data_IF_990120793262
#
_entry.id   IF_990120793262
#
_cell.length_a   1.000
_cell.length_b   1.000
_cell.length_c   1.000
_cell.angle_alpha   90.00
_cell.angle_beta   90.00
_cell.angle_gamma   90.00
#
_symmetry.space_group_name_H-M   'P 1'
#
loop_
_entity.id
_entity.type
_entity.pdbx_description
1 polymer ?
#
# COMPACT_ATOMS: atom_id res chain seq x y z
N UNK A 1 -27.89 69.27 12.43
CA UNK A 1 -26.86 69.22 11.84
C UNK A 1 -26.75 67.97 10.36
N UNK A 2 -27.53 67.26 10.42
CA UNK A 2 -28.04 66.46 9.27
C UNK A 2 -28.33 67.04 8.00
N UNK A 3 -29.46 68.04 8.40
CA UNK A 3 -29.98 68.60 7.32
C UNK A 3 -29.33 69.73 6.28
N UNK A 4 -27.94 70.35 7.13
CA UNK A 4 -26.87 71.26 6.65
C UNK A 4 -26.23 70.61 6.04
N UNK A 5 -25.79 68.97 6.18
CA UNK A 5 -25.12 68.23 5.32
C UNK A 5 -25.62 67.81 3.95
N UNK A 6 -26.68 67.31 4.34
CA UNK A 6 -27.89 67.40 2.93
C UNK A 6 -27.63 68.65 1.81
N UNK A 7 -27.90 69.68 2.22
CA UNK A 7 -27.62 70.56 1.20
C UNK A 7 -26.62 70.89 0.46
N UNK A 8 -25.01 70.68 1.28
CA UNK A 8 -23.76 71.38 0.69
C UNK A 8 -23.93 70.01 -0.32
N UNK A 9 -23.74 68.50 0.27
CA UNK A 9 -23.77 67.58 -0.77
C UNK A 9 -24.50 67.60 -2.28
N UNK A 10 -25.34 68.32 -2.48
CA UNK A 10 -26.49 68.35 -3.49
C UNK A 10 -25.90 69.16 -4.25
N UNK A 11 -25.29 70.19 -4.17
CA UNK A 11 -24.99 71.60 -4.89
C UNK A 11 -23.63 71.81 -5.70
N UNK A 12 -22.56 70.82 -5.23
CA UNK A 12 -21.77 71.19 -6.05
C UNK A 12 -21.25 69.13 -7.06
N UNK A 13 -21.58 69.41 -8.24
CA UNK A 13 -21.55 68.58 -9.39
C UNK A 13 -19.57 67.60 -9.02
N UNK A 14 -19.24 68.59 -8.40
CA UNK A 14 -18.06 67.86 -8.37
C UNK A 14 -17.76 66.99 -7.48
N UNK A 15 -18.64 67.37 -6.28
CA UNK A 15 -18.50 66.80 -4.82
C UNK A 15 -19.17 65.29 -5.39
N UNK A 16 -20.74 65.54 -6.02
CA UNK A 16 -20.96 63.98 -6.58
C UNK A 16 -20.11 62.95 -7.19
N UNK A 17 -19.17 63.21 -8.24
CA UNK A 17 -18.65 62.37 -8.98
C UNK A 17 -17.23 62.01 -7.98
N UNK A 18 -17.11 62.87 -7.57
CA UNK A 18 -15.78 62.19 -6.41
C UNK A 18 -16.26 60.98 -5.47
N UNK A 19 -17.69 61.32 -4.85
CA UNK A 19 -17.99 60.42 -3.91
C UNK A 19 -18.11 59.17 -4.78
N UNK A 20 -18.94 59.26 -5.64
CA UNK A 20 -19.34 58.18 -6.79
C UNK A 20 -17.54 57.39 -7.00
N UNK A 21 -16.92 58.09 -7.42
CA UNK A 21 -15.44 57.65 -7.49
C UNK A 21 -15.06 56.88 -6.32
N UNK A 22 -14.94 57.45 -5.16
CA UNK A 22 -14.28 56.52 -3.70
C UNK A 22 -15.18 55.41 -3.84
N UNK A 23 -16.23 55.46 -4.22
CA UNK A 23 -17.59 54.07 -3.61
C UNK A 23 -17.04 53.23 -5.13
N UNK A 24 -16.63 53.63 -6.32
CA UNK A 24 -16.12 52.69 -7.30
C UNK A 24 -14.91 51.91 -7.00
N UNK A 25 -14.35 52.40 -6.36
CA UNK A 25 -12.75 52.44 -5.52
C UNK A 25 -12.98 50.99 -4.19
N UNK A 26 -14.07 51.31 -3.70
CA UNK A 26 -13.95 50.58 -2.59
C UNK A 26 -14.99 49.56 -3.05
N UNK A 27 -15.54 49.53 -3.82
CA UNK A 27 -16.60 48.18 -4.71
C UNK A 27 -15.27 47.26 -5.09
N UNK A 28 -14.29 47.92 -5.79
CA UNK A 28 -13.67 47.00 -6.76
C UNK A 28 -12.30 46.35 -5.45
N UNK A 29 -12.31 47.09 -4.51
CA UNK A 29 -11.32 46.63 -3.62
C UNK A 29 -11.79 45.39 -3.42
N UNK A 30 -12.98 45.24 -2.62
CA UNK A 30 -13.88 44.29 -2.06
C UNK A 30 -13.96 43.27 -2.82
N UNK A 31 -14.24 43.21 -4.22
CA UNK A 31 -14.75 42.13 -4.96
C UNK A 31 -13.06 41.56 -5.22
N UNK A 32 -12.09 42.62 -5.41
CA UNK A 32 -10.82 42.08 -5.46
C UNK A 32 -9.92 41.01 -4.56
N UNK A 33 -10.40 41.51 -3.21
CA UNK A 33 -10.34 40.84 -2.10
C UNK A 33 -10.67 39.33 -1.73
N UNK A 34 -12.01 39.29 -2.40
CA UNK A 34 -12.66 38.07 -2.23
C UNK A 34 -12.12 37.19 -3.21
N UNK A 35 -12.09 37.61 -4.61
CA UNK A 35 -11.39 36.58 -5.94
C UNK A 35 -10.19 35.97 -5.15
N UNK A 36 -9.27 37.05 -4.70
CA UNK A 36 -8.02 36.25 -4.30
C UNK A 36 -7.99 35.65 -3.68
N UNK A 37 -8.70 35.30 -2.26
CA UNK A 37 -8.56 34.98 -1.30
C UNK A 37 -9.63 33.47 -1.78
N UNK A 38 -10.73 33.29 -2.84
CA UNK A 38 -10.70 32.34 -3.10
C UNK A 38 -9.93 31.39 -3.98
N UNK A 39 -8.86 32.18 -5.13
CA UNK A 39 -7.96 31.44 -5.87
C UNK A 39 -6.78 30.79 -4.72
N UNK A 40 -6.19 31.50 -3.67
CA UNK A 40 -5.77 30.73 -2.99
C UNK A 40 -6.36 29.86 -2.20
N UNK A 41 -7.09 29.72 -1.58
CA UNK A 41 -7.48 28.50 -1.51
C UNK A 41 -8.00 27.33 -2.37
N UNK A 42 -7.94 27.08 -3.52
CA UNK A 42 -8.04 26.59 -4.35
C UNK A 42 -6.64 26.19 -5.17
N UNK A 43 -5.60 26.90 -5.44
CA UNK A 43 -4.24 26.54 -5.21
C UNK A 43 -3.97 25.56 -4.06
N UNK A 44 -4.07 25.83 -2.58
CA UNK A 44 -3.72 25.21 -1.40
C UNK A 44 -4.33 23.60 -1.70
N UNK A 45 -5.60 23.13 -2.23
CA UNK A 45 -6.14 22.27 -2.48
C UNK A 45 -5.79 21.71 -3.64
N UNK A 46 -5.50 22.44 -4.73
CA UNK A 46 -4.65 21.47 -6.00
C UNK A 46 -2.94 20.98 -5.14
N UNK A 47 -2.35 21.39 -4.57
CA UNK A 47 -1.01 21.14 -4.17
C UNK A 47 -1.18 19.99 -3.28
N UNK A 48 -2.13 20.20 -2.60
CA UNK A 48 -2.61 18.85 -1.52
C UNK A 48 -2.67 17.69 -2.50
N UNK A 49 -3.67 17.52 -3.23
CA UNK A 49 -3.71 16.52 -3.79
C UNK A 49 -2.71 16.23 -5.02
N UNK A 50 -2.18 17.34 -5.47
CA UNK A 50 -0.68 16.86 -6.15
C UNK A 50 0.11 16.27 -5.32
N UNK A 51 0.45 16.27 -4.09
CA UNK A 51 1.09 15.66 -2.74
C UNK A 51 0.56 14.54 -2.12
N UNK A 52 -0.58 14.37 -2.77
CA UNK A 52 -1.45 12.68 -2.38
C UNK A 52 -0.92 11.82 -3.63
N UNK A 53 -0.88 12.44 -4.60
CA UNK A 53 -0.82 11.63 -5.79
C UNK A 53 0.31 10.81 -6.12
N UNK A 54 1.38 12.26 -5.67
CA UNK A 54 2.97 11.91 -5.16
C UNK A 54 3.34 10.73 -4.43
N UNK A 55 2.75 10.70 -3.02
CA UNK A 55 2.90 9.53 -2.36
C UNK A 55 2.00 8.18 -2.64
N UNK A 56 0.87 8.15 -3.64
CA UNK A 56 0.36 6.94 -4.32
C UNK A 56 1.20 6.62 -5.15
N UNK A 57 1.74 7.03 -6.22
CA UNK A 57 2.95 6.77 -7.35
C UNK A 57 4.23 6.32 -6.44
N UNK A 58 4.60 7.14 -5.44
CA UNK A 58 5.50 6.03 -4.57
C UNK A 58 5.64 4.86 -4.30
N UNK A 59 3.98 4.63 -3.58
CA UNK A 59 3.83 3.51 -3.29
C UNK A 59 3.06 2.17 -4.54
N UNK A 60 2.82 2.61 -5.62
CA UNK A 60 2.75 1.50 -6.85
C UNK A 60 4.13 1.90 -7.47
N UNK A 61 5.15 2.33 -7.57
CA UNK A 61 6.49 2.23 -8.11
C UNK A 61 6.99 1.28 -7.34
N UNK A 62 6.71 1.14 -5.82
CA UNK A 62 7.21 0.41 -4.99
C UNK A 62 6.83 -1.06 -5.18
N UNK A 63 5.59 -1.26 -5.05
CA UNK A 63 4.42 -2.52 -5.31
C UNK A 63 4.72 -2.97 -6.86
N UNK A 64 5.17 -2.33 -7.66
CA UNK A 64 5.25 -2.59 -9.21
C UNK A 64 6.65 -3.28 -9.67
N UNK A 65 7.83 -2.31 -8.74
CA UNK A 65 9.34 -3.10 -8.50
C UNK A 65 9.05 -4.65 -7.93
N UNK A 66 8.62 -4.73 -6.57
CA UNK A 66 8.06 -6.15 -5.93
C UNK A 66 7.60 -6.81 -6.73
N UNK A 67 6.45 -6.83 -7.44
CA UNK A 67 5.58 -7.57 -8.43
C UNK A 67 6.56 -8.14 -9.63
N UNK A 68 7.45 -7.04 -10.37
CA UNK A 68 8.72 -7.48 -11.22
C UNK A 68 9.40 -8.50 -10.88
N UNK A 69 10.14 -8.13 -9.74
CA UNK A 69 11.38 -9.10 -8.69
C UNK A 69 10.50 -10.47 -8.72
N UNK A 70 9.05 -10.56 -8.09
CA UNK A 70 8.26 -12.07 -8.03
C UNK A 70 8.19 -12.62 -9.57
N UNK A 71 7.68 -11.70 -10.43
CA UNK A 71 7.74 -12.00 -12.07
C UNK A 71 8.76 -12.90 -12.58
N UNK A 72 9.69 -12.33 -12.42
CA UNK A 72 11.41 -12.54 -12.96
C UNK A 72 11.67 -13.83 -12.13
N UNK A 73 11.29 -14.23 -10.90
CA UNK A 73 11.42 -15.63 -9.88
C UNK A 73 10.81 -16.44 -10.90
N UNK A 74 9.23 -16.12 -10.83
CA UNK A 74 8.68 -16.98 -11.67
C UNK A 74 8.85 -17.66 -13.08
N UNK A 75 9.65 -16.83 -13.56
CA UNK A 75 10.09 -17.23 -15.29
C UNK A 75 11.65 -17.70 -14.99
N UNK A 76 11.91 -18.06 -14.02
CA UNK A 76 13.08 -18.81 -13.98
C UNK A 76 13.46 -19.91 -13.16
N UNK A 77 12.06 -20.51 -12.71
CA UNK A 77 11.96 -21.57 -12.16
C UNK A 77 11.32 -22.84 -12.78
N UNK A 78 12.00 -23.95 -13.53
CA UNK A 78 11.98 -24.93 -14.03
C UNK A 78 12.24 -26.28 -12.90
N UNK A 79 11.24 -25.90 -11.50
CA UNK A 79 10.96 -26.26 -10.71
C UNK A 79 10.26 -27.96 -10.97
N UNK A 80 10.44 -29.17 -10.37
CA UNK A 80 10.05 -30.33 -10.31
C UNK A 80 8.71 -30.25 -9.75
N UNK A 81 8.20 -29.44 -9.33
CA UNK A 81 6.91 -29.03 -8.41
C UNK A 81 7.01 -28.54 -6.45
N UNK A 82 6.31 -28.58 -6.31
CA UNK A 82 6.35 -27.59 -4.26
C UNK A 82 6.87 -28.57 -3.48
N UNK A 83 6.50 -29.91 -3.66
CA UNK A 83 7.32 -30.84 -2.43
C UNK A 83 8.90 -30.66 -2.68
N UNK A 84 9.26 -31.31 -3.73
CA UNK A 84 11.42 -30.86 -3.96
C UNK A 84 11.52 -29.82 -3.14
N UNK A 85 10.84 -28.99 -3.90
CA UNK A 85 11.34 -27.35 -3.11
C UNK A 85 11.64 -27.02 -1.67
N UNK A 86 10.35 -27.66 -1.05
CA UNK A 86 9.73 -27.78 0.82
C UNK A 86 10.51 -28.80 0.98
N UNK A 87 11.08 -30.19 0.65
CA UNK A 87 12.26 -30.84 1.06
C UNK A 87 13.76 -29.88 0.84
N UNK A 88 13.68 -29.75 0.02
CA UNK A 88 15.03 -28.97 0.04
C UNK A 88 15.61 -27.85 0.57
N UNK A 89 14.24 -27.17 0.86
CA UNK A 89 14.33 -25.79 1.79
C UNK A 89 14.42 -26.75 3.62
N UNK A 90 13.80 -27.70 3.86
CA UNK A 90 13.71 -28.32 4.99
C UNK A 90 15.16 -28.79 5.62
N UNK A 91 15.82 -29.53 4.39
CA UNK A 91 16.96 -30.35 4.34
C UNK A 91 18.27 -29.20 5.02
N UNK A 92 17.97 -28.03 4.56
CA UNK A 92 18.70 -27.05 4.26
C UNK A 92 18.95 -26.53 5.56
N UNK A 93 17.61 -26.66 6.39
CA UNK A 93 17.84 -25.78 7.50
C UNK A 93 18.21 -27.41 9.06
N UNK A 94 18.29 -28.35 8.43
CA UNK A 94 18.29 -29.63 9.08
C UNK A 94 16.62 -30.04 9.70
N UNK A 95 15.42 -29.71 9.22
CA UNK A 95 14.39 -29.69 9.96
C UNK A 95 13.45 -31.03 9.41
N UNK A 96 13.23 -31.68 10.04
CA UNK A 96 12.70 -32.83 9.40
C UNK A 96 11.17 -32.27 9.56
N UNK A 97 10.62 -32.39 8.32
CA UNK A 97 8.75 -32.80 8.53
C UNK A 97 8.24 -34.13 8.24
N UNK A 98 7.05 -33.79 9.24
CA UNK A 98 6.43 -35.07 9.68
C UNK A 98 5.55 -35.42 8.33
N UNK A 99 5.60 -34.53 7.97
CA UNK A 99 4.09 -35.00 6.39
C UNK A 99 4.36 -33.55 5.35
N UNK A 100 4.76 -34.05 4.40
CA UNK A 100 4.17 -32.50 3.51
C UNK A 100 2.80 -33.53 2.51
N UNK A 101 2.17 -32.91 2.19
CA UNK A 101 0.85 -33.78 1.19
C UNK A 101 0.87 -32.27 0.71
N UNK A 102 0.96 -33.12 -0.67
CA UNK A 102 0.60 -31.92 -1.77
C UNK A 102 -1.25 -31.47 -2.26
N UNK A 103 -1.44 -30.55 -2.37
CA UNK A 103 -3.05 -30.66 -2.46
C UNK A 103 -3.31 -30.28 -3.91
N UNK A 104 -4.28 -29.76 -4.49
CA UNK A 104 -4.88 -29.48 -5.87
C UNK A 104 -4.18 -28.12 -6.40
N UNK A 105 -4.08 -28.80 -7.75
CA UNK A 105 -2.96 -27.41 -8.75
C UNK A 105 -4.22 -26.55 -9.35
N UNK A 106 -4.09 -25.30 -9.03
CA UNK A 106 -5.16 -24.84 -9.72
C UNK A 106 -4.06 -23.74 -10.78
N UNK A 107 -4.87 -23.28 -11.67
CA UNK A 107 -4.73 -22.60 -13.08
C UNK A 107 -5.46 -21.12 -13.27
N UNK A 108 -4.30 -20.31 -12.11
CA UNK A 108 -4.63 -19.33 -12.33
C UNK A 108 -3.89 -18.00 -13.52
N UNK A 109 -4.92 -17.84 -14.55
CA UNK A 109 -4.39 -17.13 -15.92
C UNK A 109 -3.49 -17.58 -16.53
N UNK A 110 -2.05 -17.33 -16.86
CA UNK A 110 -0.86 -17.97 -17.01
C UNK A 110 0.00 -18.84 -16.61
N UNK A 111 -0.05 -18.57 -14.89
CA UNK A 111 0.57 -19.42 -13.67
C UNK A 111 -0.58 -20.59 -13.20
N UNK A 112 0.53 -21.65 -13.13
CA UNK A 112 -0.04 -22.82 -12.33
C UNK A 112 0.47 -22.33 -11.03
N UNK A 113 -0.14 -22.89 -9.92
CA UNK A 113 -0.65 -22.32 -8.34
C UNK A 113 -0.78 -23.54 -7.80
N UNK A 114 0.74 -24.68 -7.24
CA UNK A 114 0.50 -25.63 -6.36
C UNK A 114 0.87 -25.50 -4.86
N UNK A 115 -0.46 -26.06 -4.13
CA UNK A 115 -0.20 -26.04 -3.21
C UNK A 115 0.14 -26.97 -2.07
N UNK A 116 0.96 -26.88 -0.94
CA UNK A 116 1.22 -27.96 -0.20
C UNK A 116 0.73 -27.61 1.27
N UNK A 117 0.58 -28.68 1.94
CA UNK A 117 0.21 -28.68 3.51
C UNK A 117 2.00 -29.61 3.97
N UNK A 118 2.54 -28.51 4.85
CA UNK A 118 3.55 -28.81 5.60
C UNK A 118 3.13 -28.92 7.20
N UNK A 119 3.73 -30.07 7.82
CA UNK A 119 3.35 -30.44 9.09
C UNK A 119 4.64 -30.77 9.66
N UNK A 120 4.97 -30.05 10.83
CA UNK A 120 6.34 -30.16 11.38
C UNK A 120 6.10 -30.54 13.08
N UNK A 121 6.29 -31.07 13.79
CA UNK A 121 6.00 -31.44 15.28
C UNK A 121 7.78 -31.44 15.68
N UNK A 122 7.44 -31.04 17.45
CA UNK A 122 8.52 -31.20 18.02
C UNK A 122 10.21 -30.28 17.67
N UNK A 123 9.70 -28.96 16.95
CA UNK A 123 10.33 -28.18 16.70
C UNK A 123 10.28 -27.27 17.84
N UNK A 124 11.55 -26.09 17.43
CA UNK A 124 11.88 -24.84 18.36
C UNK A 124 11.64 -23.77 17.99
N UNK A 125 10.83 -22.91 18.76
CA UNK A 125 10.49 -21.26 17.50
C UNK A 125 11.80 -20.74 16.87
N UNK A 126 12.33 -20.65 17.16
CA UNK A 126 13.43 -20.51 16.18
C UNK A 126 13.94 -20.87 14.74
N UNK A 127 13.52 -22.45 15.03
CA UNK A 127 13.90 -22.77 13.75
C UNK A 127 12.29 -22.86 13.15
N UNK A 128 11.29 -22.14 13.84
CA UNK A 128 9.81 -21.54 12.84
C UNK A 128 10.22 -20.87 11.86
N UNK A 129 10.76 -19.69 13.01
CA UNK A 129 11.12 -18.10 12.55
C UNK A 129 11.79 -18.55 11.30
N UNK A 130 13.29 -19.35 11.36
CA UNK A 130 13.92 -19.38 10.65
C UNK A 130 13.39 -20.21 9.58
N UNK A 131 12.78 -21.57 9.23
CA UNK A 131 11.81 -21.66 8.53
C UNK A 131 11.14 -20.68 7.39
N UNK A 132 10.15 -19.78 8.46
CA UNK A 132 9.42 -18.71 7.68
C UNK A 132 10.59 -17.80 6.69
N UNK A 133 11.38 -17.29 7.68
CA UNK A 133 12.21 -16.38 6.94
C UNK A 133 12.45 -16.88 5.83
N UNK A 134 13.37 -18.30 5.29
CA UNK A 134 13.69 -19.11 4.20
C UNK A 134 12.84 -19.24 3.02
N UNK A 135 10.98 -19.15 3.75
CA UNK A 135 10.05 -19.29 2.73
C UNK A 135 10.12 -18.00 1.94
N UNK A 136 10.14 -16.79 2.67
CA UNK A 136 9.90 -15.74 2.26
C UNK A 136 11.02 -15.09 1.35
N UNK A 137 12.04 -15.41 1.71
CA UNK A 137 13.65 -14.64 1.04
C UNK A 137 14.02 -16.06 0.48
N UNK A 138 12.76 -16.79 -0.47
CA UNK A 138 12.97 -18.14 -1.47
C UNK A 138 13.47 -17.66 -2.85
N UNK A 139 14.53 -17.82 -3.52
CA UNK A 139 14.37 -18.16 -5.00
C UNK A 139 13.76 -18.46 -5.58
N UNK A 140 13.09 -19.36 -5.11
CA UNK A 140 12.06 -19.74 -5.95
C UNK A 140 10.74 -18.84 -5.21
N UNK A 141 9.34 -18.47 -5.86
CA UNK A 141 7.60 -17.72 -5.71
C UNK A 141 7.27 -18.58 -4.58
N UNK A 142 7.48 -18.75 -3.78
CA UNK A 142 6.86 -19.17 -2.42
C UNK A 142 5.95 -18.39 -1.67
N UNK A 143 4.95 -19.02 -1.11
CA UNK A 143 3.56 -18.03 -0.56
C UNK A 143 3.02 -18.72 0.39
N UNK A 144 2.94 -18.18 1.98
CA UNK A 144 2.77 -18.78 3.14
C UNK A 144 1.42 -18.62 2.87
N UNK A 145 0.07 -19.27 2.74
CA UNK A 145 -1.06 -19.08 2.66
C UNK A 145 -1.65 -19.45 4.06
N UNK A 146 -1.31 -19.74 5.01
CA UNK A 146 -1.88 -20.39 6.23
C UNK A 146 -0.82 -20.67 7.42
N UNK A 147 -0.68 -20.33 8.68
CA UNK A 147 0.14 -21.19 9.46
C UNK A 147 -1.08 -21.09 10.54
N UNK A 148 -0.14 -22.52 11.24
CA UNK A 148 -0.79 -22.60 12.75
C UNK A 148 0.00 -23.04 13.62
N UNK A 149 0.05 -22.38 14.55
CA UNK A 149 1.52 -23.13 15.75
C UNK A 149 0.39 -23.31 16.64
N UNK A 150 0.99 -24.63 17.24
CA UNK A 150 0.95 -25.07 18.91
C UNK A 150 1.51 -25.98 19.61
N UNK A 151 1.48 -25.90 21.03
CA UNK A 151 2.71 -26.76 22.11
C UNK A 151 1.95 -27.77 21.75
N UNK A 152 3.39 -28.64 21.84
CA UNK A 152 3.31 -29.78 22.78
C UNK A 152 2.67 -30.21 23.58
N UNK A 153 2.10 -31.04 24.18
CA UNK A 153 2.02 -31.44 25.44
C UNK A 153 2.67 -31.86 26.46
N UNK A 154 4.04 -32.49 25.69
CA UNK A 154 5.03 -33.87 26.39
C UNK A 154 5.65 -32.84 27.03
N UNK A 155 6.29 -31.71 25.81
CA UNK A 155 7.32 -30.36 26.17
C UNK A 155 7.01 -29.13 25.48
N UNK A 156 6.37 -27.89 26.52
CA UNK A 156 6.22 -26.65 26.32
C UNK A 156 7.43 -25.99 25.61
N UNK A 157 8.37 -26.04 25.25
CA UNK A 157 9.19 -25.46 24.17
C UNK A 157 9.20 -26.19 22.87
N UNK A 158 8.58 -26.93 22.91
CA UNK A 158 8.13 -27.75 21.55
C UNK A 158 7.24 -27.94 21.27
N UNK A 159 7.15 -27.24 19.32
CA UNK A 159 5.78 -26.91 18.79
C UNK A 159 5.47 -27.82 17.86
N UNK A 160 4.15 -27.90 17.17
CA UNK A 160 3.46 -28.42 16.10
C UNK A 160 3.20 -27.41 15.40
N UNK A 161 3.84 -26.95 14.41
CA UNK A 161 3.74 -26.32 13.05
C UNK A 161 3.09 -27.00 12.03
N UNK A 162 2.30 -26.34 11.54
CA UNK A 162 1.78 -26.49 10.11
C UNK A 162 1.36 -25.61 9.29
N UNK A 163 1.58 -25.62 7.77
CA UNK A 163 1.55 -24.24 7.14
C UNK A 163 0.87 -24.79 5.74
N UNK A 164 0.27 -24.09 5.26
CA UNK A 164 0.15 -24.40 3.79
C UNK A 164 0.78 -23.27 2.70
N UNK A 165 1.42 -23.86 1.91
CA UNK A 165 2.28 -23.16 1.55
C UNK A 165 2.13 -22.79 -0.30
N UNK A 166 2.08 -22.20 -0.76
CA UNK A 166 1.83 -22.60 -2.58
C UNK A 166 2.70 -21.74 -3.14
N UNK A 167 3.36 -22.77 -4.19
CA UNK A 167 4.41 -21.81 -5.19
C UNK A 167 3.65 -21.70 -6.53
N UNK A 168 4.13 -20.81 -7.05
CA UNK A 168 3.49 -20.37 -8.08
C UNK A 168 4.57 -20.46 -9.47
N UNK A 169 4.20 -20.81 -10.73
CA UNK A 169 5.16 -21.16 -11.62
C UNK A 169 3.76 -20.85 -13.28
N UNK A 170 5.34 -20.46 -13.84
CA UNK A 170 4.31 -20.19 -15.29
C UNK A 170 3.70 -21.70 -16.04
N UNK A 171 2.42 -21.41 -16.24
CA UNK A 171 1.61 -22.40 -17.23
C UNK A 171 2.30 -22.83 -18.52
#
# INVERSE_FOLDING_TARGET
MIKKLQQILFFDRSLLVLSFAIILIALFTIISFVYTGNLEKQNTTLRSRVAELQSLTGGVTALKSTVDLKVKKIGLTKTGGIVPVLEQLLNSLGIKATAIKPLEKNRVRDYMEEDAELEIQGTDLNSIVNLLYKIDNSPVPLKVKSSAIRTTFEDPDKFILKLTVSLLSKA
#
